data_IF_863941573507
#
_entry.id   IF_863941573507
#
_cell.length_a   1.000
_cell.length_b   1.000
_cell.length_c   1.000
_cell.angle_alpha   90.00
_cell.angle_beta   90.00
_cell.angle_gamma   90.00
#
_symmetry.space_group_name_H-M   'P 1'
#
loop_
_entity.id
_entity.type
_entity.pdbx_description
1 polymer ?
#
# COMPACT_ATOMS: atom_id res chain seq x y z
N UNK A 1 17.96 -9.01 -16.26
CA UNK A 1 17.49 -8.26 -16.27
C UNK A 1 16.68 -7.75 -14.85
N UNK A 2 17.35 -7.02 -14.37
CA UNK A 2 16.20 -6.65 -12.85
C UNK A 2 14.37 -6.04 -13.17
N UNK A 3 14.01 -6.68 -12.79
CA UNK A 3 12.53 -5.76 -12.30
C UNK A 3 12.31 -3.95 -11.68
N UNK A 4 11.60 -3.24 -13.17
CA UNK A 4 11.82 -2.04 -12.27
C UNK A 4 10.52 -2.06 -10.81
N UNK A 5 9.87 -2.20 -10.88
CA UNK A 5 8.48 -2.64 -10.44
C UNK A 5 7.98 -3.93 -10.01
N UNK A 6 7.37 -3.67 -8.84
CA UNK A 6 7.04 -5.31 -8.43
C UNK A 6 5.15 -4.21 -8.11
N UNK A 7 4.50 -5.90 -8.50
CA UNK A 7 3.05 -5.54 -8.18
C UNK A 7 2.78 -6.67 -7.27
N UNK A 8 1.58 -6.44 -6.13
CA UNK A 8 1.60 -7.42 -4.83
C UNK A 8 0.01 -7.16 -4.94
N UNK A 9 -0.53 -8.59 -5.35
CA UNK A 9 -2.18 -8.31 -4.99
C UNK A 9 -2.44 -9.00 -3.52
N UNK A 10 -2.89 -7.91 -2.80
CA UNK A 10 -3.48 -8.44 -1.29
C UNK A 10 -2.39 -9.16 -0.37
N UNK A 11 -0.89 -8.84 -0.48
CA UNK A 11 -0.03 -9.45 0.08
C UNK A 11 -0.24 -10.18 1.23
N UNK A 12 -0.94 -9.29 2.34
CA UNK A 12 -0.95 -9.41 3.82
C UNK A 12 -2.17 -10.31 4.18
N UNK A 13 -3.35 -10.31 3.21
CA UNK A 13 -4.22 -11.62 3.55
C UNK A 13 -4.33 -12.48 3.61
N UNK A 14 -4.62 -13.35 5.52
CA UNK A 14 -4.50 -14.35 5.73
C UNK A 14 -3.31 -14.52 6.78
N UNK A 15 -2.33 -13.20 6.94
CA UNK A 15 -1.07 -13.18 8.10
C UNK A 15 -1.64 -13.01 9.23
N UNK A 16 -0.60 -13.31 10.01
CA UNK A 16 -1.00 -12.83 11.67
C UNK A 16 -0.29 -11.63 11.88
N UNK A 17 -0.57 -10.71 12.56
CA UNK A 17 -0.49 -9.29 12.59
C UNK A 17 1.48 -9.18 12.59
N UNK A 18 2.21 -10.40 13.32
CA UNK A 18 3.32 -10.04 13.83
C UNK A 18 4.03 -10.74 12.29
N UNK A 19 4.00 -11.54 11.13
CA UNK A 19 4.37 -11.82 9.80
C UNK A 19 3.36 -10.62 9.16
N UNK A 20 2.44 -10.26 8.88
CA UNK A 20 2.42 -8.64 8.43
C UNK A 20 3.53 -7.79 8.81
N UNK A 21 3.43 -7.64 9.85
CA UNK A 21 4.75 -6.41 9.95
C UNK A 21 6.16 -6.61 9.89
N UNK A 22 6.28 -7.90 9.77
CA UNK A 22 7.52 -8.73 9.01
C UNK A 22 7.59 -8.55 7.63
N UNK A 23 6.96 -8.65 6.79
CA UNK A 23 6.55 -8.89 5.45
C UNK A 23 6.99 -7.05 5.01
N UNK A 24 6.25 -6.10 5.84
CA UNK A 24 6.28 -4.90 5.38
C UNK A 24 7.78 -4.41 5.49
N UNK A 25 8.52 -4.85 6.93
CA UNK A 25 9.76 -4.57 6.64
C UNK A 25 10.74 -5.21 5.73
N UNK A 26 10.41 -6.28 5.24
CA UNK A 26 11.57 -7.09 3.70
C UNK A 26 11.06 -6.20 2.65
N UNK A 27 9.83 -5.73 2.94
CA UNK A 27 9.57 -4.95 1.37
C UNK A 27 10.14 -3.43 1.18
N UNK A 28 9.95 -2.90 2.59
CA UNK A 28 10.46 -1.85 2.60
C UNK A 28 11.76 -1.50 2.73
N UNK A 29 12.83 -2.70 2.98
CA UNK A 29 14.50 -3.55 2.53
C UNK A 29 14.67 -3.66 1.22
N UNK A 30 13.86 -4.10 0.58
CA UNK A 30 13.88 -4.59 -1.09
C UNK A 30 13.86 -2.91 -1.78
N UNK A 31 12.66 -2.46 -1.05
CA UNK A 31 12.37 -1.43 -2.32
C UNK A 31 13.75 -0.11 -1.94
N UNK A 32 13.77 -0.03 -0.55
CA UNK A 32 15.54 0.95 -0.30
C UNK A 32 16.89 0.40 -1.10
N UNK A 33 16.80 -1.37 -1.09
CA UNK A 33 18.24 -1.74 -1.75
C UNK A 33 18.31 -1.93 -3.14
N UNK A 34 16.75 -1.81 -3.86
CA UNK A 34 16.99 -2.26 -5.64
C UNK A 34 16.37 -1.32 -6.02
N UNK A 35 16.06 -0.39 -5.20
CA UNK A 35 15.16 1.19 -5.82
C UNK A 35 13.63 1.14 -6.66
N UNK A 36 13.61 -0.16 -6.65
CA UNK A 36 12.51 -0.62 -7.50
C UNK A 36 10.96 0.15 -6.89
N UNK A 37 9.86 0.03 -7.97
CA UNK A 37 8.37 0.72 -7.66
C UNK A 37 7.88 -0.34 -6.86
N UNK A 38 7.10 -0.29 -6.03
CA UNK A 38 6.15 -1.31 -4.84
C UNK A 38 4.89 -0.47 -5.66
N UNK A 39 4.27 -1.58 -5.83
CA UNK A 39 2.51 -1.30 -6.04
C UNK A 39 2.35 -2.35 -5.53
N UNK A 40 0.89 -1.95 -4.45
CA UNK A 40 0.13 -3.03 -4.13
C UNK A 40 -1.57 -2.85 -3.61
N UNK A 41 -2.07 -3.72 -3.87
CA UNK A 41 -3.46 -3.35 -3.40
C UNK A 41 -3.59 -3.92 -2.63
N UNK A 42 -4.66 -3.08 -1.49
CA UNK A 42 -4.88 -3.75 -0.27
C UNK A 42 -6.46 -3.37 0.27
N UNK A 43 -7.26 -3.84 1.26
CA UNK A 43 -8.37 -3.42 1.78
C UNK A 43 -8.01 -2.71 3.01
N UNK A 44 -7.38 -2.98 3.75
CA UNK A 44 -6.64 -2.68 5.09
C UNK A 44 -6.02 -1.31 5.07
N UNK A 45 -6.52 -0.09 5.91
CA UNK A 45 -6.01 0.92 5.98
C UNK A 45 -4.98 1.00 7.25
N UNK A 46 -4.93 0.44 7.92
CA UNK A 46 -4.66 0.09 8.77
C UNK A 46 -2.39 -0.06 8.76
N UNK A 47 -2.41 -1.20 7.58
CA UNK A 47 -0.66 -0.31 6.68
C UNK A 47 -0.39 0.11 5.66
N UNK A 48 -1.60 0.84 5.17
CA UNK A 48 -1.21 1.74 4.44
C UNK A 48 -0.57 2.72 4.29
N UNK A 49 -0.51 3.44 5.89
CA UNK A 49 0.56 4.18 6.30
C UNK A 49 1.88 3.76 6.71
N UNK A 50 2.15 2.37 6.81
CA UNK A 50 3.45 2.12 6.38
C UNK A 50 3.73 1.74 5.87
N UNK A 51 3.66 1.58 4.61
CA UNK A 51 3.86 1.45 3.35
C UNK A 51 4.12 1.91 2.17
N UNK A 52 2.93 2.91 1.66
CA UNK A 52 2.35 3.72 0.87
C UNK A 52 2.78 4.88 1.28
N UNK A 53 3.77 5.70 -0.10
CA UNK A 53 3.77 7.57 -0.49
C UNK A 53 2.41 8.36 -0.94
N UNK A 54 1.46 6.73 -1.67
CA UNK A 54 0.88 7.25 -2.65
C UNK A 54 -0.37 6.66 -2.26
N UNK A 55 -1.29 6.98 -2.51
CA UNK A 55 -2.47 5.96 -2.04
C UNK A 55 -4.03 6.49 -3.21
N UNK A 56 -4.18 5.58 -4.09
CA UNK A 56 -5.23 5.70 -4.95
C UNK A 56 -6.57 4.77 -4.38
N UNK A 57 -8.18 5.90 -4.07
CA UNK A 57 -8.89 4.90 -3.40
C UNK A 57 -9.74 4.47 -4.47
N UNK A 58 -9.89 3.47 -5.25
CA UNK A 58 -11.04 2.90 -6.16
C UNK A 58 -12.47 2.51 -5.63
N UNK A 59 -13.38 2.71 -6.45
CA UNK A 59 -14.80 1.85 -6.21
C UNK A 59 -15.09 1.62 -7.32
N UNK A 60 -16.01 0.71 -7.77
CA UNK A 60 -16.42 -0.08 -9.17
C UNK A 60 -15.66 0.00 -10.43
N UNK A 61 -14.36 0.34 -10.06
CA UNK A 61 -13.31 0.86 -11.43
C UNK A 61 -12.76 1.68 -11.29
N UNK A 62 -13.29 3.15 -10.84
CA UNK A 62 -13.57 4.07 -11.00
C UNK A 62 -12.19 4.97 -10.05
N UNK A 63 -11.25 5.73 -9.76
CA UNK A 63 -10.23 5.89 -8.98
C UNK A 63 -11.04 7.68 -8.24
N UNK A 64 -11.70 7.44 -6.87
CA UNK A 64 -12.68 8.38 -6.69
C UNK A 64 -11.54 8.99 -5.42
N UNK A 65 -10.33 8.69 -5.48
CA UNK A 65 -9.70 9.87 -4.61
C UNK A 65 -8.13 9.55 -4.84
N UNK A 66 -7.68 10.15 -4.91
CA UNK A 66 -5.88 10.25 -4.62
C UNK A 66 -5.18 11.08 -4.11
N UNK A 67 -4.46 10.58 -2.46
CA UNK A 67 -3.59 11.10 -1.70
C UNK A 67 -2.28 10.98 -1.99
N UNK A 68 -1.44 11.85 -1.36
CA UNK A 68 0.07 11.53 -1.33
C UNK A 68 0.65 12.21 -0.20
N UNK A 69 1.22 11.76 0.76
CA UNK A 69 1.67 12.07 2.04
C UNK A 69 2.82 11.14 2.18
N UNK A 70 3.55 11.94 2.97
CA UNK A 70 5.16 10.87 3.57
C UNK A 70 4.42 10.77 4.93
N UNK A 71 4.03 9.28 4.74
CA UNK A 71 3.25 8.85 5.70
C UNK A 71 4.40 8.02 6.75
N UNK A 72 5.27 7.79 5.81
CA UNK A 72 6.85 7.34 6.64
C UNK A 72 7.58 8.06 6.41
N UNK A 73 7.46 9.67 6.09
CA UNK A 73 8.80 10.11 6.46
C UNK A 73 9.93 10.17 5.72
N UNK A 74 9.87 9.28 4.57
CA UNK A 74 11.20 8.96 3.65
C UNK A 74 10.75 9.32 2.13
N UNK A 75 11.13 9.88 1.41
CA UNK A 75 11.13 9.60 -0.14
C UNK A 75 11.17 8.26 -0.61
N UNK A 76 9.96 7.43 -0.92
CA UNK A 76 9.78 6.26 -2.01
C UNK A 76 9.25 6.47 -2.92
N UNK A 77 9.10 5.27 -3.47
CA UNK A 77 8.17 5.18 -4.57
C UNK A 77 7.02 4.26 -4.71
N UNK A 78 6.22 4.12 -3.38
CA UNK A 78 4.94 2.91 -2.84
C UNK A 78 4.08 3.40 -3.48
N UNK A 79 3.35 2.58 -3.94
CA UNK A 79 2.07 3.06 -4.42
C UNK A 79 1.09 2.09 -3.94
N UNK A 80 0.32 2.35 -2.82
CA UNK A 80 -1.29 1.31 -2.59
C UNK A 80 -2.26 2.06 -3.14
N UNK A 81 -3.07 0.84 -4.06
CA UNK A 81 -4.20 0.98 -4.21
C UNK A 81 -5.16 0.27 -3.23
N UNK A 82 -6.31 1.16 -3.32
CA UNK A 82 -7.45 0.60 -1.99
C UNK A 82 -8.62 0.53 -3.01
N UNK A 83 -9.01 -1.04 -2.78
CA UNK A 83 -10.15 -1.52 -3.64
C UNK A 83 -11.64 -1.61 -2.94
N UNK A 84 -12.76 -0.43 -2.75
CA UNK A 84 -14.02 -0.68 -2.31
C UNK A 84 -15.04 -2.02 -3.06
N UNK A 85 -14.78 -2.95 -2.60
CA UNK A 85 -15.86 -3.80 -2.94
C UNK A 85 -17.05 -3.96 -1.68
N UNK A 86 -17.05 -3.60 -0.65
CA UNK A 86 -17.95 -3.70 0.48
C UNK A 86 -18.27 -2.08 1.06
N UNK A 87 -18.97 -1.37 0.48
CA UNK A 87 -19.94 -0.47 1.40
C UNK A 87 -19.12 -0.07 2.78
N UNK A 88 -18.02 0.82 2.83
CA UNK A 88 -17.55 1.64 3.96
C UNK A 88 -18.81 2.59 4.14
N UNK A 89 -18.77 2.87 5.98
CA UNK A 89 -19.66 3.97 6.42
C UNK A 89 -17.84 5.01 6.19
N UNK A 90 -17.87 6.04 5.56
CA UNK A 90 -16.99 7.46 5.76
C UNK A 90 -16.80 7.76 6.87
N UNK A 91 -15.33 7.35 6.92
CA UNK A 91 -14.60 8.32 8.40
C UNK A 91 -13.94 9.63 7.47
N UNK A 92 -14.57 10.48 6.90
CA UNK A 92 -13.92 11.91 6.62
C UNK A 92 -13.63 12.44 7.56
N UNK A 93 -13.43 11.99 8.75
CA UNK A 93 -13.23 12.83 9.67
C UNK A 93 -11.76 12.85 10.86
N UNK A 94 -11.32 12.01 10.81
CA UNK A 94 -9.68 12.10 11.34
C UNK A 94 -8.64 12.26 10.91
#
# INVERSE_FOLDING_TARGET
MKPKVLVLDEPFNALDPRAASHLVHMLNDINKTLGITLIFTLHDMDIVPLLADKVYLMNQGEMVLAAWGRFSGKKRSCVSLICDCRGWPIWLNC
#
